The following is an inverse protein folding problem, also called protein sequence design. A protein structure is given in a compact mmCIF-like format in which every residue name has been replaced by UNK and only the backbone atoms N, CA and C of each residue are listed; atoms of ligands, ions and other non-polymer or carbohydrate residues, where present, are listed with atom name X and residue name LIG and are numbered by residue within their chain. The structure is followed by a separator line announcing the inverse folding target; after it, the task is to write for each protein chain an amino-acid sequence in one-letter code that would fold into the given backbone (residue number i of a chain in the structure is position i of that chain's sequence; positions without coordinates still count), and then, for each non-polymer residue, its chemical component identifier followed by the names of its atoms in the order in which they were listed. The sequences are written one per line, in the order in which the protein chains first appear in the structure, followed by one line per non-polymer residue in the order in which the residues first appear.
data_IF_277442367819
#
_entry.id   IF_277442367819
#
_cell.length_a   1.000
_cell.length_b   1.000
_cell.length_c   1.000
_cell.angle_alpha   90.00
_cell.angle_beta   90.00
_cell.angle_gamma   90.00
#
_symmetry.space_group_name_H-M   'P 1'
#
loop_
_entity.id
_entity.type
_entity.pdbx_description
1 polymer ?
#
# COMPACT_ATOMS: atom_id res chain seq x y z
N UNK A 1 11.41 2.79 40.85
CA UNK A 1 10.79 3.71 39.51
C UNK A 1 12.59 3.27 38.97
N UNK A 2 12.19 1.99 38.19
CA UNK A 2 13.21 2.12 37.35
C UNK A 2 13.21 1.08 36.32
N UNK A 3 11.71 0.35 35.65
CA UNK A 3 11.55 -1.09 35.27
C UNK A 3 11.07 -0.98 33.37
N UNK A 4 10.55 0.57 33.04
CA UNK A 4 10.14 0.74 32.40
C UNK A 4 10.77 1.34 30.62
N UNK A 5 11.98 2.17 30.77
CA UNK A 5 12.80 2.42 30.12
C UNK A 5 13.54 1.09 29.58
N UNK A 6 13.62 -0.20 29.75
CA UNK A 6 14.49 -1.32 29.45
C UNK A 6 13.86 -1.32 28.69
N UNK A 7 12.55 -0.97 27.89
CA UNK A 7 11.55 -2.42 27.17
C UNK A 7 11.27 -1.41 25.46
N UNK A 8 11.51 0.30 25.81
CA UNK A 8 11.41 0.52 24.31
C UNK A 8 12.83 0.92 23.57
N UNK A 9 13.48 0.43 22.61
CA UNK A 9 14.42 0.24 21.08
C UNK A 9 15.60 -0.67 21.70
N UNK A 10 15.01 -1.88 21.43
CA UNK A 10 16.42 -2.75 20.76
C UNK A 10 15.80 -2.22 19.11
N UNK A 11 16.68 -0.85 18.92
CA UNK A 11 16.66 -0.63 17.67
C UNK A 11 17.85 -1.82 17.18
N UNK A 12 16.83 -2.87 16.36
CA UNK A 12 17.60 -3.56 15.71
C UNK A 12 18.58 -2.50 14.51
N UNK A 13 19.56 -3.34 14.18
CA UNK A 13 21.08 -2.77 13.78
C UNK A 13 20.53 -2.26 12.29
N UNK A 14 20.86 -0.82 12.10
CA UNK A 14 20.25 -0.46 10.89
C UNK A 14 20.83 -1.38 9.70
N UNK A 15 19.81 -1.73 8.60
CA UNK A 15 20.01 -2.71 7.60
C UNK A 15 21.12 -2.06 6.74
N UNK A 16 21.97 -2.87 6.52
CA UNK A 16 23.13 -2.36 5.58
C UNK A 16 22.60 -1.45 4.15
N UNK A 17 23.24 -0.65 3.66
CA UNK A 17 22.59 -0.10 2.42
C UNK A 17 22.30 -0.87 1.43
N UNK A 18 23.54 -1.70 1.24
CA UNK A 18 23.50 -2.22 -0.25
C UNK A 18 22.66 -3.78 0.01
N UNK A 19 22.10 -4.31 0.92
CA UNK A 19 21.14 -4.88 1.38
C UNK A 19 19.93 -4.81 1.62
N UNK A 20 19.95 -3.56 2.08
CA UNK A 20 18.32 -2.56 1.83
C UNK A 20 17.89 -2.22 0.26
N UNK A 21 19.05 -1.82 -0.84
CA UNK A 21 18.57 -1.79 -2.11
C UNK A 21 18.08 -3.27 -3.10
N UNK A 22 19.22 -4.00 -2.45
CA UNK A 22 18.44 -5.60 -3.13
C UNK A 22 17.20 -5.80 -2.69
N UNK A 23 16.98 -5.77 -1.16
CA UNK A 23 15.49 -6.10 -0.91
C UNK A 23 14.70 -5.22 -1.46
N UNK A 24 14.73 -4.21 -1.83
CA UNK A 24 13.97 -3.09 -1.96
C UNK A 24 13.58 -3.44 -3.83
N UNK A 25 14.63 -4.02 -4.73
CA UNK A 25 14.63 -4.24 -6.08
C UNK A 25 13.27 -6.00 -6.06
N UNK A 26 14.11 -6.77 -4.87
CA UNK A 26 13.31 -8.52 -4.79
C UNK A 26 12.11 -7.75 -4.73
N UNK A 27 11.58 -6.97 -3.62
CA UNK A 27 9.84 -6.24 -3.28
C UNK A 27 9.17 -5.95 -4.79
N UNK A 28 10.14 -5.40 -5.28
CA UNK A 28 9.27 -4.67 -6.63
C UNK A 28 8.78 -3.21 -6.13
N UNK A 29 9.38 -2.73 -5.09
CA UNK A 29 8.90 -1.49 -4.72
C UNK A 29 9.58 -0.25 -6.28
N UNK A 30 8.45 0.54 -6.30
CA UNK A 30 8.93 1.53 -7.61
C UNK A 30 9.42 3.05 -6.90
N UNK A 31 10.02 3.67 -7.61
CA UNK A 31 9.88 5.28 -7.09
C UNK A 31 8.44 5.86 -7.03
N UNK A 32 7.64 5.79 -7.57
CA UNK A 32 6.21 5.70 -7.67
C UNK A 32 5.44 5.62 -6.21
N UNK A 33 6.06 4.32 -5.65
CA UNK A 33 5.73 4.17 -3.92
C UNK A 33 6.31 5.31 -2.94
N UNK A 34 7.15 5.87 -3.63
CA UNK A 34 7.75 7.05 -2.84
C UNK A 34 7.32 8.00 -2.96
N UNK A 35 7.41 8.53 -3.94
CA UNK A 35 6.51 9.43 -4.53
C UNK A 35 5.15 9.50 -4.06
N UNK A 36 4.52 9.04 -3.87
CA UNK A 36 2.84 8.91 -3.90
C UNK A 36 3.29 9.21 -1.53
N UNK A 37 4.24 8.66 -1.47
CA UNK A 37 4.41 8.36 0.25
C UNK A 37 3.92 7.60 1.03
N UNK A 38 4.02 6.59 0.38
CA UNK A 38 3.51 5.23 0.67
C UNK A 38 4.49 4.26 1.33
N UNK A 39 5.57 4.50 1.13
CA UNK A 39 6.87 4.30 1.63
C UNK A 39 7.56 5.64 2.36
N UNK A 40 8.62 5.44 3.04
CA UNK A 40 9.68 5.71 3.17
C UNK A 40 10.68 5.08 3.93
N UNK A 41 11.96 5.93 4.21
CA UNK A 41 13.33 5.05 4.33
C UNK A 41 13.01 4.39 5.65
N UNK A 42 12.36 5.02 7.01
CA UNK A 42 12.32 4.03 7.70
C UNK A 42 11.15 2.68 7.64
N UNK A 43 10.40 2.82 6.86
CA UNK A 43 9.00 1.73 6.47
C UNK A 43 10.09 0.91 5.71
N UNK A 44 10.81 1.13 4.45
CA UNK A 44 11.62 0.20 3.86
C UNK A 44 12.71 -0.61 4.81
N UNK A 45 13.20 0.19 5.96
CA UNK A 45 14.38 -0.49 6.88
C UNK A 45 13.03 -1.99 7.57
N UNK A 46 11.81 -1.61 7.96
CA UNK A 46 11.19 -1.72 8.60
C UNK A 46 10.44 -3.67 7.93
N UNK A 47 9.55 -3.50 6.76
CA UNK A 47 9.51 -4.58 5.66
C UNK A 47 10.87 -5.16 5.24
N UNK A 48 12.07 -4.41 5.37
CA UNK A 48 13.22 -4.97 4.65
C UNK A 48 13.80 -6.49 5.98
N UNK A 49 13.58 -5.55 7.26
CA UNK A 49 13.33 -6.71 8.52
C UNK A 49 12.19 -7.68 8.48
N UNK A 50 11.49 -7.67 8.08
CA UNK A 50 10.26 -8.17 7.69
C UNK A 50 10.57 -9.39 7.15
N UNK A 51 11.03 -9.03 5.42
CA UNK A 51 11.24 -9.80 4.99
C UNK A 51 12.29 -10.39 4.90
N UNK A 52 13.27 -10.43 6.14
CA UNK A 52 14.24 -11.83 5.88
C UNK A 52 13.56 -12.26 7.00
N UNK A 53 13.11 -12.32 8.05
CA UNK A 53 12.50 -13.05 9.41
C UNK A 53 11.69 -13.52 8.68
N UNK A 54 10.67 -13.04 7.64
CA UNK A 54 9.75 -13.94 7.13
C UNK A 54 9.63 -14.86 5.49
N UNK A 55 10.39 -14.43 4.90
CA UNK A 55 10.85 -14.56 3.35
C UNK A 55 10.72 -16.17 3.22
N UNK A 56 11.11 -16.85 4.15
CA UNK A 56 11.05 -18.97 4.07
C UNK A 56 9.12 -19.08 4.46
N UNK A 57 8.69 -18.53 4.84
CA UNK A 57 7.18 -18.83 5.08
C UNK A 57 6.60 -18.08 4.39
N UNK A 58 6.69 -16.82 3.80
CA UNK A 58 6.05 -15.75 2.25
C UNK A 58 6.97 -15.35 1.40
N UNK A 59 7.25 -15.57 0.52
CA UNK A 59 8.16 -15.45 -0.17
C UNK A 59 7.86 -14.21 -1.37
N UNK A 60 6.53 -13.96 -1.28
CA UNK A 60 6.05 -13.65 -2.26
C UNK A 60 5.77 -11.91 -2.00
N UNK A 61 6.32 -11.19 -3.20
CA UNK A 61 6.90 -9.81 -3.16
C UNK A 61 5.67 -9.09 -3.22
N UNK A 62 3.75 -9.46 -3.86
CA UNK A 62 3.36 -8.59 -3.60
C UNK A 62 2.33 -8.74 -2.09
N UNK A 63 2.87 -9.70 -1.21
CA UNK A 63 2.23 -9.46 -0.04
C UNK A 63 3.02 -8.18 0.55
N UNK A 64 3.91 -8.00 0.90
CA UNK A 64 4.56 -6.93 1.46
C UNK A 64 4.34 -6.01 0.74
N UNK A 65 4.30 -5.52 -0.48
CA UNK A 65 3.75 -4.26 -1.75
C UNK A 65 2.35 -4.17 -0.85
N UNK A 66 1.80 -5.16 -0.56
CA UNK A 66 -0.30 -4.71 -0.27
C UNK A 66 0.09 -4.93 1.21
N UNK A 67 0.98 -5.11 2.39
CA UNK A 67 1.42 -4.58 3.54
C UNK A 67 1.47 -3.21 3.58
N UNK A 68 2.22 -2.49 2.81
CA UNK A 68 2.71 -1.80 3.08
C UNK A 68 1.70 -0.40 2.49
N UNK A 69 1.10 -0.83 1.42
CA UNK A 69 -0.26 -0.31 0.89
C UNK A 69 -1.37 -0.19 2.23
N UNK A 70 -1.88 -1.29 3.26
CA UNK A 70 -2.73 -1.32 4.19
C UNK A 70 -2.36 -0.09 5.65
N UNK A 71 -0.85 -0.19 5.65
CA UNK A 71 -0.30 0.41 6.99
C UNK A 71 -0.63 1.77 6.62
N UNK A 72 -0.34 1.80 5.36
CA UNK A 72 -0.85 3.91 4.96
C UNK A 72 -2.04 4.25 4.88
N UNK A 73 -2.92 3.22 4.57
CA UNK A 73 -4.39 3.15 4.37
C UNK A 73 -5.06 3.37 5.99
N UNK A 74 -4.35 2.95 6.91
CA UNK A 74 -4.42 2.48 8.32
C UNK A 74 -4.36 3.75 9.22
N UNK A 75 -3.01 4.35 8.60
CA UNK A 75 -2.74 5.22 9.42
C UNK A 75 -3.12 6.91 8.96
N UNK A 76 -3.83 6.64 7.98
CA UNK A 76 -4.39 7.66 7.08
C UNK A 76 -5.89 7.96 7.11
N UNK A 77 -6.69 7.82 8.06
CA UNK A 77 -7.87 7.69 8.29
C UNK A 77 -8.39 8.53 7.12
N UNK A 78 -8.21 9.90 7.06
CA UNK A 78 -8.59 10.75 6.17
C UNK A 78 -7.76 11.15 5.12
N UNK A 79 -8.15 10.52 3.87
CA UNK A 79 -6.82 10.22 2.52
C UNK A 79 -7.19 11.65 1.97
N UNK A 80 -6.41 12.46 1.60
CA UNK A 80 -6.61 13.64 0.73
C UNK A 80 -7.28 13.21 -0.62
N UNK A 81 -7.70 13.48 -1.23
CA UNK A 81 -7.82 13.40 -3.24
C UNK A 81 -6.36 12.96 -3.61
N UNK A 82 -5.55 13.53 -3.41
CA UNK A 82 -3.96 13.65 -4.23
C UNK A 82 -3.44 12.17 -4.24
N UNK A 83 -3.68 11.67 -3.19
CA UNK A 83 -3.54 10.07 -2.29
C UNK A 83 -4.45 8.96 -3.54
N UNK A 84 -5.63 9.05 -3.27
CA UNK A 84 -6.48 8.76 -4.43
C UNK A 84 -6.03 8.52 -5.86
N UNK A 85 -5.98 9.48 -6.27
CA UNK A 85 -5.31 9.43 -7.93
C UNK A 85 -4.02 8.74 -7.30
N UNK A 86 -2.88 8.88 -6.38
CA UNK A 86 -1.52 8.53 -7.07
C UNK A 86 -1.74 7.11 -6.77
N UNK A 87 -2.29 6.54 -5.64
CA UNK A 87 -2.85 5.26 -5.49
C UNK A 87 -3.59 4.24 -6.81
N UNK A 88 -4.24 5.35 -7.34
CA UNK A 88 -4.36 4.53 -8.58
C UNK A 88 -4.10 4.29 -9.61
N UNK A 89 -3.27 5.33 -9.69
CA UNK A 89 -2.08 5.82 -11.44
C UNK A 89 -1.06 4.65 -11.04
N UNK A 90 -0.17 4.25 -9.70
CA UNK A 90 0.53 3.52 -8.97
C UNK A 90 -0.29 2.17 -9.26
N UNK A 91 -1.89 1.75 -9.35
CA UNK A 91 -2.33 0.64 -10.01
C UNK A 91 -2.14 0.47 -11.41
N UNK A 92 -1.62 1.44 -12.30
CA UNK A 92 -2.32 1.09 -13.48
C UNK A 92 -0.56 0.65 -14.14
N UNK A 93 0.46 0.80 -13.48
CA UNK A 93 1.71 0.61 -13.11
C UNK A 93 2.32 -0.79 -13.00
N UNK A 94 1.82 -1.15 -12.11
CA UNK A 94 1.96 -2.50 -11.18
C UNK A 94 1.97 -3.90 -11.92
N UNK A 95 2.49 -4.51 -12.04
CA UNK A 95 3.37 -5.64 -12.18
C UNK A 95 2.18 -6.69 -12.01
N UNK A 96 1.76 -6.96 -10.99
CA UNK A 96 0.53 -8.03 -10.39
C UNK A 96 -0.26 -7.67 -10.69
N UNK A 97 -1.48 -8.06 -11.38
CA UNK A 97 -2.81 -8.28 -11.46
C UNK A 97 -3.84 -7.65 -10.50
N UNK A 98 -3.43 -9.20 -9.44
CA UNK A 98 -4.03 -9.68 -8.36
C UNK A 98 -3.93 -8.46 -7.36
N UNK A 99 -2.73 -7.88 -7.33
CA UNK A 99 -2.29 -7.07 -6.08
C UNK A 99 -3.29 -5.45 -6.80
N UNK A 100 -2.89 -5.15 -8.18
CA UNK A 100 -3.78 -4.25 -8.82
C UNK A 100 -5.43 -3.65 -8.26
N UNK A 101 -5.94 -5.09 -8.54
CA UNK A 101 -6.80 -5.40 -8.23
C UNK A 101 -7.41 -5.18 -6.95
N UNK A 102 -6.86 -5.62 -5.71
CA UNK A 102 -7.05 -5.73 -4.32
C UNK A 102 -6.74 -4.43 -3.93
N UNK A 103 -5.93 -3.41 -4.27
CA UNK A 103 -5.51 -2.14 -3.85
C UNK A 103 -6.68 -1.33 -4.34
N UNK A 104 -7.17 -1.63 -5.43
CA UNK A 104 -8.36 -0.56 -6.32
C UNK A 104 -9.77 -0.88 -5.46
N UNK A 105 -9.62 -2.13 -5.18
CA UNK A 105 -11.10 -2.94 -4.57
C UNK A 105 -11.16 -2.47 -2.75
N UNK A 106 -9.85 -1.97 -2.02
CA UNK A 106 -10.02 -1.47 -0.69
C UNK A 106 -10.28 -0.07 -1.44
N UNK A 107 -9.68 0.79 -2.05
CA UNK A 107 -9.85 2.09 -2.61
C UNK A 107 -11.35 2.52 -2.66
N UNK A 108 -12.41 1.53 -3.22
CA UNK A 108 -13.33 1.61 -3.57
C UNK A 108 -14.30 1.31 -2.60
N UNK A 109 -13.63 0.72 -1.45
CA UNK A 109 -14.46 0.47 0.07
C UNK A 109 -14.33 1.59 0.83
N UNK A 110 -13.38 2.75 0.88
CA UNK A 110 -13.06 4.01 1.34
C UNK A 110 -14.27 5.27 1.43
N UNK A 111 -14.91 5.12 2.86
CA UNK A 111 -16.16 6.13 2.50
C UNK A 111 -15.95 7.27 2.60
N UNK A 112 -15.12 7.76 2.14
CA UNK A 112 -14.07 9.51 1.53
C UNK A 112 -13.62 9.24 0.42
N UNK A 113 -14.18 8.01 -0.67
CA UNK A 113 -13.94 7.94 -1.76
C UNK A 113 -14.21 8.59 -2.73
N UNK A 114 -13.59 9.29 -3.37
CA UNK A 114 -14.03 10.48 -4.37
C UNK A 114 -14.45 10.38 -5.62
N UNK A 115 -15.89 10.80 -5.79
CA UNK A 115 -17.04 10.22 -6.46
C UNK A 115 -16.14 10.50 -8.27
N UNK A 116 -15.38 11.32 -8.38
CA UNK A 116 -14.69 11.20 -9.54
C UNK A 116 -13.49 9.86 -9.75
N UNK A 117 -13.25 9.71 -8.54
CA UNK A 117 -12.39 8.38 -8.67
C UNK A 117 -12.83 6.77 -9.09
N UNK A 118 -14.34 7.11 -8.16
CA UNK A 118 -15.44 5.93 -8.57
C UNK A 118 -15.80 6.07 -10.27
N UNK A 119 -16.03 7.21 -10.65
CA UNK A 119 -16.62 7.54 -12.09
C UNK A 119 -15.60 6.56 -12.96
N UNK A 120 -14.06 7.32 -12.46
CA UNK A 120 -13.10 6.99 -13.28
C UNK A 120 -12.84 5.27 -13.32
N UNK A 121 -12.94 4.54 -12.43
CA UNK A 121 -12.70 3.00 -12.10
C UNK A 121 -13.95 2.28 -13.01
N UNK A 122 -15.88 3.19 -12.82
CA UNK A 122 -16.28 2.54 -13.36
C UNK A 122 -16.40 2.36 -15.03
N UNK A 123 -15.77 3.38 -15.52
CA UNK A 123 -15.42 3.67 -17.03
C UNK A 123 -14.01 2.63 -17.77
N UNK A 124 -13.47 2.54 -16.70
CA UNK A 124 -11.89 2.22 -17.46
C UNK A 124 -11.80 0.45 -16.68
N UNK A 125 -12.51 0.17 -15.77
CA UNK A 125 -12.41 -1.22 -15.23
C UNK A 125 -13.34 -1.96 -15.53
N UNK A 126 -13.45 -3.63 -15.86
CA UNK A 126 -14.56 -4.25 -16.06
C UNK A 126 -14.84 -5.17 -14.99
N UNK A 127 -15.85 -5.86 -14.91
CA UNK A 127 -16.34 -7.17 -14.22
C UNK A 127 -16.48 -6.20 -12.61
N UNK A 128 -15.70 -7.05 -11.68
CA UNK A 128 -16.25 -6.94 -10.64
C UNK A 128 -15.75 -5.69 -9.54
N UNK A 129 -14.36 -4.78 -9.92
CA UNK A 129 -14.11 -3.38 -9.45
C UNK A 129 -15.21 -2.01 -10.43
N UNK A 130 -16.04 -2.55 -11.65
CA UNK A 130 -16.78 -2.08 -12.02
C UNK A 130 -18.05 -2.03 -11.67
N UNK A 131 -18.28 -3.10 -11.56
CA UNK A 131 -19.69 -3.44 -10.93
C UNK A 131 -20.10 -2.77 -9.41
N UNK A 132 -18.97 -3.03 -8.23
CA UNK A 132 -18.50 -2.20 -7.06
C UNK A 132 -18.58 -0.85 -7.10
N UNK A 133 -18.03 0.08 -7.90
CA UNK A 133 -17.89 1.47 -8.19
C UNK A 133 -19.06 2.10 -8.58
N UNK A 134 -19.90 1.12 -9.51
CA UNK A 134 -21.37 1.62 -9.79
C UNK A 134 -21.68 1.50 -8.94
N UNK A 135 -22.08 0.67 -8.20
CA UNK A 135 -22.79 0.08 -6.58
C UNK A 135 -23.20 1.27 -5.57
N UNK A 136 -21.45 1.65 -5.42
CA UNK A 136 -21.39 2.65 -4.32
C UNK A 136 -22.11 4.18 -4.98
N UNK A 137 -21.67 3.96 -5.87
CA UNK A 137 -21.92 5.56 -7.10
C UNK A 137 -23.48 5.55 -6.71
N UNK A 138 -24.15 4.59 -6.73
CA UNK A 138 -25.66 4.44 -6.48
C UNK A 138 -25.75 4.71 -5.13
N UNK A 139 -25.14 4.86 -4.20
CA UNK A 139 -25.20 4.78 -2.60
C UNK A 139 -25.17 6.63 -2.24
N UNK A 140 -24.71 6.96 -2.81
CA UNK A 140 -23.87 8.36 -3.29
C UNK A 140 -25.08 9.39 -3.65
N UNK A 141 -25.91 8.73 -4.72
CA UNK A 141 -26.93 9.87 -5.52
C UNK A 141 -28.25 9.27 -4.50
N UNK A 142 -29.05 10.41 -4.06
CA UNK A 142 -30.30 10.29 -2.74
C UNK A 142 -31.47 10.56 -3.70
#
# INVERSE_FOLDING_TARGET
MSGLAALMAERSAPIDSNLLSKIVFELEFTEDWLNIGLISTPILEQIAQEYLDEKHINPDPKHYRYRVFRRFMDQNRDLPELHFDGILDLTEYDADPELRETIISDLIDREECPIYILKRIANTRAGVLREKALAKLQTLQP
#
